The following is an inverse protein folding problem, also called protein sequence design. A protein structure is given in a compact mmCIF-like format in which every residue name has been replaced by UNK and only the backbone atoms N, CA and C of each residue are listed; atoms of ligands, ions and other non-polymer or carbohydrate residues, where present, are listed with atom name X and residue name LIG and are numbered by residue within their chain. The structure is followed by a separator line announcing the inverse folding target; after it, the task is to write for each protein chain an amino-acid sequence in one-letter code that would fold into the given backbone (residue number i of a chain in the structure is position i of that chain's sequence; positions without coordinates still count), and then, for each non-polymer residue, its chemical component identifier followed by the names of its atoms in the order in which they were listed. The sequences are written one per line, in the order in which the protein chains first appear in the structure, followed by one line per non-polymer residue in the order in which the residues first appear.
data_IF_707750726026
#
_entry.id   IF_707750726026
#
_cell.length_a   1.000
_cell.length_b   1.000
_cell.length_c   1.000
_cell.angle_alpha   90.00
_cell.angle_beta   90.00
_cell.angle_gamma   90.00
#
_symmetry.space_group_name_H-M   'P 1'
#
loop_
_entity.id
_entity.type
_entity.pdbx_description
1 polymer ?
#
# COMPACT_ATOMS: atom_id res chain seq x y z
N UNK A 1 10.49 -30.52 7.57
CA UNK A 1 8.76 -30.66 7.16
C UNK A 1 7.94 -29.64 7.97
N UNK A 2 7.68 -28.41 7.45
CA UNK A 2 7.11 -27.91 8.01
C UNK A 2 5.25 -28.23 7.16
N UNK A 3 4.62 -28.18 8.18
CA UNK A 3 3.16 -28.56 8.07
C UNK A 3 2.73 -28.22 6.61
N UNK A 4 2.04 -28.88 5.97
CA UNK A 4 1.89 -28.30 4.82
C UNK A 4 0.48 -27.16 5.34
N UNK A 5 0.52 -25.67 5.54
CA UNK A 5 -0.08 -25.16 5.57
C UNK A 5 -1.59 -25.12 4.76
N UNK A 6 -2.62 -25.46 4.95
CA UNK A 6 -3.63 -25.76 3.81
C UNK A 6 -3.74 -24.11 3.21
N UNK A 7 -4.06 -24.91 1.76
CA UNK A 7 -4.13 -23.51 0.64
C UNK A 7 -5.23 -22.64 0.91
N UNK A 8 -6.40 -22.75 1.84
CA UNK A 8 -7.34 -21.93 2.48
C UNK A 8 -6.57 -21.07 3.33
N UNK A 9 -6.01 -21.60 4.45
CA UNK A 9 -5.26 -21.16 5.63
C UNK A 9 -4.23 -19.91 4.72
N UNK A 10 -3.87 -20.40 4.17
CA UNK A 10 -2.25 -19.85 3.10
C UNK A 10 -3.32 -18.44 2.40
N UNK A 11 -4.33 -18.83 2.03
CA UNK A 11 -4.68 -17.57 1.10
C UNK A 11 -5.75 -16.38 1.86
N UNK A 12 -6.17 -16.77 3.17
CA UNK A 12 -6.67 -15.99 4.44
C UNK A 12 -5.47 -15.00 4.81
N UNK A 13 -4.25 -16.05 5.15
CA UNK A 13 -2.99 -14.98 5.88
C UNK A 13 -2.21 -13.88 4.83
N UNK A 14 -2.84 -14.63 3.38
CA UNK A 14 -2.23 -13.73 2.41
C UNK A 14 -3.10 -12.14 2.42
N UNK A 15 -4.53 -12.41 2.54
CA UNK A 15 -5.45 -11.02 2.13
C UNK A 15 -5.44 -10.83 3.50
N UNK A 16 -5.25 -11.23 4.53
CA UNK A 16 -5.02 -10.57 5.99
C UNK A 16 -3.57 -9.19 5.74
N UNK A 17 -2.83 -9.81 4.78
CA UNK A 17 -1.93 -8.95 4.55
C UNK A 17 -1.60 -8.51 3.67
N UNK A 18 -1.96 -8.70 2.51
CA UNK A 18 -2.59 -7.62 1.65
C UNK A 18 -3.64 -6.46 1.74
N UNK A 19 -4.72 -6.52 3.01
CA UNK A 19 -5.53 -5.79 3.63
C UNK A 19 -4.71 -4.73 4.00
N UNK A 20 -3.82 -5.28 5.47
CA UNK A 20 -3.22 -4.21 5.67
C UNK A 20 -2.37 -3.33 4.85
N UNK A 21 -1.67 -3.95 3.82
CA UNK A 21 -0.72 -3.33 2.72
C UNK A 21 -1.56 -2.01 2.23
N UNK A 22 -2.51 -2.75 1.59
CA UNK A 22 -3.73 -1.84 1.24
C UNK A 22 -4.17 -0.54 1.78
N UNK A 23 -4.88 -0.53 3.05
CA UNK A 23 -5.22 0.37 4.14
C UNK A 23 -4.05 1.22 4.07
N UNK A 24 -2.47 0.92 4.75
CA UNK A 24 -1.56 1.40 4.83
C UNK A 24 -1.46 2.83 3.62
N UNK A 25 -1.32 1.44 2.28
CA UNK A 25 -0.39 2.54 1.19
C UNK A 25 -1.93 3.45 0.38
N UNK A 26 -2.98 3.10 0.76
CA UNK A 26 -4.12 4.00 -0.07
C UNK A 26 -4.93 5.10 1.00
N UNK A 27 -5.06 4.27 1.98
CA UNK A 27 -6.12 5.09 3.40
C UNK A 27 -5.33 5.99 4.24
N UNK A 28 -4.57 5.13 4.65
CA UNK A 28 -2.90 6.42 6.15
C UNK A 28 -2.35 7.15 5.21
N UNK A 29 -1.89 6.93 3.66
CA UNK A 29 -1.09 7.50 2.92
C UNK A 29 -1.59 8.70 2.50
N UNK A 30 -3.29 8.45 1.88
CA UNK A 30 -4.43 9.81 1.19
C UNK A 30 -4.89 10.63 2.41
N UNK A 31 -4.84 9.77 3.92
CA UNK A 31 -4.88 10.99 5.07
C UNK A 31 -3.81 12.23 5.40
N UNK A 32 -2.70 11.22 5.48
CA UNK A 32 -1.71 12.02 5.68
C UNK A 32 -1.01 12.88 4.71
N UNK A 33 -1.34 12.63 3.50
CA UNK A 33 -1.47 13.54 2.44
C UNK A 33 -2.27 15.03 2.59
N UNK A 34 -3.47 14.73 2.74
CA UNK A 34 -4.46 15.63 3.06
C UNK A 34 -4.34 16.51 4.07
N UNK A 35 -3.79 15.94 5.34
CA UNK A 35 -3.15 16.68 6.54
C UNK A 35 -2.23 17.81 6.26
N UNK A 36 -1.41 17.17 5.13
CA UNK A 36 0.01 18.24 5.18
C UNK A 36 -0.11 19.27 3.94
N UNK A 37 -1.40 18.99 3.07
CA UNK A 37 -2.28 19.65 1.54
C UNK A 37 -2.81 20.93 2.67
N UNK A 38 -3.41 20.10 4.15
CA UNK A 38 -4.03 21.19 4.73
C UNK A 38 -2.95 22.29 5.54
N UNK A 39 -2.15 22.04 6.21
CA UNK A 39 -1.17 22.72 6.52
C UNK A 39 -0.39 23.70 5.74
N UNK A 40 0.19 23.18 4.60
CA UNK A 40 1.01 23.66 4.01
C UNK A 40 0.68 24.32 2.43
N UNK A 41 -0.71 24.04 2.31
CA UNK A 41 -1.20 24.03 0.68
C UNK A 41 -0.95 22.82 -0.02
N UNK A 42 -1.20 23.07 -1.32
CA UNK A 42 -1.23 22.06 -2.53
C UNK A 42 0.35 22.05 -3.08
N UNK A 43 0.94 23.35 -3.14
CA UNK A 43 2.19 23.63 -3.16
C UNK A 43 3.41 22.75 -2.98
N UNK A 44 3.31 22.43 -1.92
CA UNK A 44 4.30 21.52 -1.34
C UNK A 44 4.00 19.95 -1.34
N UNK A 45 3.12 19.53 -1.96
CA UNK A 45 3.08 18.14 -2.78
C UNK A 45 4.26 18.11 -3.94
N UNK A 46 4.87 17.19 -3.73
CA UNK A 46 6.16 16.81 -5.10
C UNK A 46 5.74 16.22 -5.84
N UNK A 47 4.75 15.14 -5.23
CA UNK A 47 4.21 14.15 -6.60
C UNK A 47 3.19 15.14 -7.57
N UNK A 48 3.47 15.13 -8.67
CA UNK A 48 3.16 16.28 -10.09
C UNK A 48 1.59 15.67 -9.79
N UNK A 49 1.55 14.25 -10.10
CA UNK A 49 -0.19 13.18 -10.22
C UNK A 49 -0.89 13.98 -8.92
N UNK A 50 -0.72 13.51 -7.84
CA UNK A 50 -1.01 14.19 -6.59
C UNK A 50 -1.69 15.47 -6.17
N UNK A 51 -0.54 16.31 -6.75
CA UNK A 51 -0.68 17.37 -6.41
C UNK A 51 -2.34 18.12 -7.49
N UNK A 52 -2.02 17.75 -8.67
CA UNK A 52 -3.01 17.69 -9.70
C UNK A 52 -4.57 17.32 -9.30
N UNK A 53 -4.48 15.95 -8.38
CA UNK A 53 -5.52 15.43 -8.02
C UNK A 53 -6.31 15.92 -6.54
N UNK A 54 -5.61 16.62 -5.93
CA UNK A 54 -5.96 17.51 -5.14
C UNK A 54 -6.69 18.18 -5.17
N UNK A 55 -6.35 19.30 -6.42
CA UNK A 55 -6.87 20.71 -6.94
C UNK A 55 -8.13 20.37 -7.62
N UNK A 56 -8.38 18.85 -8.23
CA UNK A 56 -8.93 18.57 -8.99
C UNK A 56 -10.74 18.22 -7.89
N UNK A 57 -10.95 18.37 -6.94
CA UNK A 57 -12.14 17.85 -5.59
C UNK A 57 -11.93 16.47 -4.88
N UNK A 58 -12.59 16.76 -4.22
CA UNK A 58 -12.95 15.58 -3.29
C UNK A 58 -13.67 14.32 -4.32
N UNK A 59 -14.43 14.74 -4.73
CA UNK A 59 -15.18 13.89 -5.32
C UNK A 59 -14.24 12.85 -6.67
N UNK A 60 -13.63 13.33 -7.03
CA UNK A 60 -12.39 13.36 -8.27
C UNK A 60 -11.49 12.23 -7.68
N UNK A 61 -10.83 12.97 -6.53
CA UNK A 61 -9.64 12.38 -5.67
C UNK A 61 -10.07 10.85 -5.29
N UNK A 62 -11.47 10.89 -4.83
CA UNK A 62 -12.14 9.70 -3.83
C UNK A 62 -12.36 8.54 -4.92
N UNK A 63 -12.73 8.70 -6.54
CA UNK A 63 -13.26 7.74 -7.52
C UNK A 63 -11.58 7.47 -8.14
N UNK A 64 -10.42 7.98 -8.01
CA UNK A 64 -9.55 8.00 -8.43
C UNK A 64 -8.61 6.65 -7.46
N UNK A 65 -9.00 7.21 -5.98
CA UNK A 65 -8.27 6.06 -5.34
C UNK A 65 -9.31 5.12 -5.07
N UNK A 66 -10.57 4.87 -5.50
CA UNK A 66 -11.47 3.69 -5.30
C UNK A 66 -11.19 2.95 -6.49
N UNK A 67 -10.79 3.22 -8.25
CA UNK A 67 -10.14 2.98 -8.98
C UNK A 67 -8.73 2.29 -8.63
N UNK A 68 -8.07 2.82 -7.78
CA UNK A 68 -6.76 2.24 -7.67
C UNK A 68 -7.10 0.72 -6.84
N UNK A 69 -7.86 1.26 -5.62
CA UNK A 69 -7.83 0.24 -4.66
C UNK A 69 -8.18 -1.07 -5.56
N UNK A 70 -9.32 -0.87 -6.19
CA UNK A 70 -10.04 -2.11 -7.07
C UNK A 70 -8.77 -2.92 -7.98
N UNK A 71 -7.77 -2.15 -8.72
CA UNK A 71 -7.11 -2.53 -9.50
C UNK A 71 -6.10 -3.15 -8.81
N UNK A 72 -5.55 -2.58 -7.65
CA UNK A 72 -4.28 -3.51 -6.99
C UNK A 72 -5.18 -4.63 -6.17
N UNK A 73 -6.54 -4.41 -5.60
CA UNK A 73 -7.03 -5.84 -5.19
C UNK A 73 -7.03 -6.64 -6.18
N UNK A 74 -7.33 -6.82 -7.27
CA UNK A 74 -7.64 -7.23 -8.42
C UNK A 74 -5.87 -8.23 -8.75
N UNK A 75 -4.55 -7.34 -8.28
CA UNK A 75 -3.34 -7.82 -9.01
C UNK A 75 -2.80 -8.29 -7.53
N UNK A 76 -3.07 -8.49 -6.00
CA UNK A 76 -3.22 -9.33 -5.17
C UNK A 76 -3.96 -10.57 -5.02
N UNK A 77 -5.38 -10.60 -5.53
CA UNK A 77 -6.28 -11.84 -6.09
C UNK A 77 -5.05 -12.79 -7.15
N UNK A 78 -4.66 -12.02 -8.13
CA UNK A 78 -3.94 -12.83 -9.14
C UNK A 78 -2.58 -13.29 -8.03
N UNK A 79 -1.86 -12.63 -7.64
CA UNK A 79 -0.79 -12.62 -6.89
C UNK A 79 -0.91 -13.81 -5.75
N UNK A 80 -1.84 -13.90 -5.00
CA UNK A 80 -2.53 -14.86 -4.19
C UNK A 80 -2.87 -15.94 -4.74
N UNK A 81 -3.56 -16.26 -5.89
CA UNK A 81 -3.72 -17.28 -6.48
C UNK A 81 -2.10 -18.14 -6.99
N UNK A 82 -1.41 -17.69 -7.38
CA UNK A 82 -0.41 -17.67 -7.84
C UNK A 82 0.75 -18.76 -6.79
N UNK A 83 0.78 -17.58 -5.72
CA UNK A 83 1.38 -18.06 -4.52
C UNK A 83 0.84 -19.42 -3.82
N UNK A 84 -0.73 -19.45 -3.90
CA UNK A 84 -1.28 -20.56 -3.43
C UNK A 84 -1.00 -21.81 -4.39
N UNK A 85 -1.06 -21.51 -5.57
CA UNK A 85 -0.91 -22.76 -6.24
C UNK A 85 0.41 -23.09 -7.17
N UNK A 86 1.51 -22.39 -6.79
CA UNK A 86 3.01 -22.56 -6.79
C UNK A 86 3.52 -23.97 -7.27
N UNK A 87 4.22 -24.88 -7.94
CA UNK A 87 4.42 -26.03 -7.83
C UNK A 87 5.74 -26.52 -7.16
N UNK A 88 5.96 -27.51 -6.50
CA UNK A 88 7.39 -27.93 -6.21
C UNK A 88 8.31 -27.92 -7.37
N UNK A 89 9.33 -27.01 -6.92
CA UNK A 89 10.03 -27.08 -5.83
C UNK A 89 9.62 -25.71 -5.14
N UNK A 90 9.10 -24.71 -6.22
CA UNK A 90 8.93 -23.63 -6.33
C UNK A 90 8.14 -23.11 -5.18
N UNK A 91 7.26 -23.69 -4.67
CA UNK A 91 6.28 -23.49 -3.67
C UNK A 91 6.42 -22.56 -2.35
N UNK A 92 7.99 -22.96 -1.88
CA UNK A 92 8.24 -22.30 -0.67
C UNK A 92 8.96 -20.45 -1.04
N UNK A 93 9.86 -20.80 -1.81
CA UNK A 93 10.17 -19.86 -2.70
C UNK A 93 9.09 -18.13 -2.88
N UNK A 94 8.18 -19.09 -3.86
CA UNK A 94 7.31 -18.06 -4.56
C UNK A 94 6.46 -17.62 -2.92
N UNK A 95 6.12 -18.37 -1.99
CA UNK A 95 5.42 -17.55 -0.84
C UNK A 95 6.55 -16.75 0.42
N UNK A 96 7.54 -17.24 0.42
CA UNK A 96 8.52 -16.57 1.09
C UNK A 96 8.70 -15.47 0.11
N UNK A 97 8.81 -14.93 -1.02
CA UNK A 97 9.29 -13.60 -2.04
C UNK A 97 7.46 -13.06 -1.78
N UNK A 98 6.16 -13.58 -1.89
CA UNK A 98 5.01 -12.56 -1.08
C UNK A 98 5.14 -12.18 -0.25
N UNK A 99 5.35 -13.15 1.01
CA UNK A 99 5.54 -12.69 2.46
C UNK A 99 5.72 -11.65 2.78
N UNK A 100 8.14 -11.67 2.45
CA UNK A 100 8.89 -10.42 2.35
C UNK A 100 8.29 -9.24 1.52
N UNK A 101 7.69 -9.46 0.25
CA UNK A 101 7.34 -8.11 -0.74
C UNK A 101 6.07 -7.71 0.18
N UNK A 102 5.07 -8.68 0.58
CA UNK A 102 3.88 -7.78 1.03
C UNK A 102 3.76 -7.33 2.52
N UNK A 103 5.12 -7.75 3.62
CA UNK A 103 5.60 -6.61 4.68
C UNK A 103 6.68 -5.85 4.07
N UNK A 104 7.33 -5.90 3.24
CA UNK A 104 7.90 -4.54 2.57
C UNK A 104 6.98 -3.17 2.26
N UNK A 105 5.98 -3.70 1.32
CA UNK A 105 5.18 -2.78 1.21
C UNK A 105 4.44 -1.89 2.68
N UNK A 106 3.55 -3.03 3.33
CA UNK A 106 3.39 -2.28 5.13
C UNK A 106 4.73 -1.20 4.97
N UNK A 107 5.68 -1.72 5.44
CA UNK A 107 6.93 -0.72 5.84
C UNK A 107 7.03 0.30 5.34
N UNK A 108 7.06 0.03 3.85
CA UNK A 108 7.42 1.64 3.10
C UNK A 108 6.32 2.20 3.48
N UNK A 109 4.55 1.73 3.33
CA UNK A 109 3.71 2.83 3.37
C UNK A 109 3.61 3.50 4.82
N UNK A 110 4.23 2.57 5.69
CA UNK A 110 4.40 2.79 7.07
C UNK A 110 5.34 4.22 7.07
N UNK A 111 6.55 4.44 6.78
CA UNK A 111 7.66 4.94 6.31
C UNK A 111 7.16 6.48 5.74
N UNK A 112 6.11 6.60 4.58
CA UNK A 112 6.18 7.38 3.66
C UNK A 112 4.89 7.81 4.96
N UNK A 113 3.69 7.41 5.43
CA UNK A 113 2.77 8.16 6.28
C UNK A 113 3.86 9.21 7.49
N UNK A 114 4.59 8.61 8.06
CA UNK A 114 5.61 9.20 8.85
C UNK A 114 6.37 10.19 8.67
N UNK A 115 7.01 9.91 7.42
CA UNK A 115 7.49 11.14 6.59
C UNK A 115 6.18 12.57 6.39
N UNK A 116 4.95 12.33 6.09
CA UNK A 116 3.98 13.11 5.84
C UNK A 116 3.39 13.72 7.12
N UNK A 117 3.45 12.75 8.58
CA UNK A 117 3.54 13.26 9.65
C UNK A 117 4.75 14.33 9.95
N UNK A 118 5.75 14.07 9.65
CA UNK A 118 6.95 14.56 10.28
C UNK A 118 6.98 15.91 9.40
N UNK A 119 6.69 15.97 8.35
CA UNK A 119 6.34 17.31 7.69
C UNK A 119 5.05 18.24 8.29
N UNK A 120 3.60 17.30 8.21
CA UNK A 120 3.02 17.98 9.29
C UNK A 120 2.99 18.70 10.55
N UNK A 121 3.76 18.39 11.40
CA UNK A 121 4.08 18.55 13.15
C UNK A 121 5.40 19.29 12.42
N UNK A 122 6.32 19.04 12.45
CA UNK A 122 8.13 19.77 12.41
C UNK A 122 8.31 20.50 11.14
N UNK A 123 7.36 20.44 9.85
CA UNK A 123 7.99 21.15 8.70
C UNK A 123 9.21 20.52 7.48
N UNK A 124 9.87 19.29 8.12
CA UNK A 124 10.83 18.91 7.76
C UNK A 124 10.45 17.49 7.37
N UNK A 125 10.85 16.95 5.88
CA UNK A 125 10.87 15.73 5.50
C UNK A 125 12.33 14.89 5.57
N UNK A 126 12.18 13.30 5.38
CA UNK A 126 13.44 12.91 6.01
C UNK A 126 13.71 11.80 4.84
N UNK A 127 12.53 11.78 3.98
CA UNK A 127 12.68 10.90 2.32
C UNK A 127 13.24 11.61 1.43
N UNK A 128 13.97 11.26 0.69
CA UNK A 128 14.34 12.43 -0.15
C UNK A 128 13.31 12.88 -1.62
N UNK A 129 13.65 14.01 -2.08
CA UNK A 129 12.53 14.71 -2.97
C UNK A 129 12.91 14.45 -4.39
#
# INVERSE_FOLDING_TARGET
MVSAVPREQRRRRYWRRAGLALFVLLTVDLLTTALAVRAYGVGGEANPIMAYLLGSGFAVLLGVHLAVLAVLAALFYALIELAVRAPSPFDEVVAASFEVWSALLVVAGVVVAANNLAVVFFGWTFLPG
#
